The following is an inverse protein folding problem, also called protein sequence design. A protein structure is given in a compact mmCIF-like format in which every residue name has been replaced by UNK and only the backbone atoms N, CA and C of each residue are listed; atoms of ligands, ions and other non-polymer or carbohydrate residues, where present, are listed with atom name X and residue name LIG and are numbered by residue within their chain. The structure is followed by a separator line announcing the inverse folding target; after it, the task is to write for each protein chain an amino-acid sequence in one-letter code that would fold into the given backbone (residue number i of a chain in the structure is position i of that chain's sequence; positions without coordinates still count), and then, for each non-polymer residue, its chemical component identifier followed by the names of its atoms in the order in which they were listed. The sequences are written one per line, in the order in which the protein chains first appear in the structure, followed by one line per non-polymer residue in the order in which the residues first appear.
data_IF_925870577277
#
_entry.id   IF_925870577277
#
_cell.length_a   1.000
_cell.length_b   1.000
_cell.length_c   1.000
_cell.angle_alpha   90.00
_cell.angle_beta   90.00
_cell.angle_gamma   90.00
#
_symmetry.space_group_name_H-M   'P 1'
#
loop_
_entity.id
_entity.type
_entity.pdbx_description
1 polymer ?
#
# COMPACT_ATOMS: atom_id res chain seq x y z
N UNK A 1 6.03 8.65 19.44
CA UNK A 1 5.65 7.37 18.15
C UNK A 1 4.34 6.68 19.44
N UNK A 2 3.60 6.27 18.66
CA UNK A 2 2.27 5.70 19.49
C UNK A 2 3.17 4.09 19.20
N UNK A 3 2.64 3.33 19.99
CA UNK A 3 3.06 2.06 20.15
C UNK A 3 2.53 0.81 19.20
N UNK A 4 2.56 0.45 18.46
CA UNK A 4 1.98 -0.59 17.49
C UNK A 4 1.19 -1.67 18.40
N UNK A 5 -0.37 -1.74 18.01
CA UNK A 5 -0.73 -3.09 18.78
C UNK A 5 -0.18 -4.08 18.18
N UNK A 6 0.54 -5.23 18.64
CA UNK A 6 0.95 -6.53 18.52
C UNK A 6 0.24 -7.42 18.03
N UNK A 7 -1.53 -7.29 18.10
CA UNK A 7 -2.15 -8.17 17.61
C UNK A 7 -2.60 -7.61 16.10
N UNK A 8 -1.88 -6.82 15.83
CA UNK A 8 -1.95 -6.73 14.23
C UNK A 8 -0.53 -6.62 13.60
N UNK A 9 -0.83 -7.20 12.29
CA UNK A 9 0.97 -7.46 11.81
C UNK A 9 1.02 -6.30 11.35
N UNK A 10 2.59 -6.47 11.22
CA UNK A 10 3.01 -5.14 10.23
C UNK A 10 2.52 -5.24 8.59
N UNK A 11 2.32 -4.34 7.82
CA UNK A 11 2.12 -4.58 6.82
C UNK A 11 3.40 -4.64 5.60
N UNK A 12 3.42 -5.50 4.35
CA UNK A 12 4.54 -5.53 3.90
C UNK A 12 4.56 -3.97 3.32
N UNK A 13 6.11 -3.72 3.10
CA UNK A 13 6.76 -2.63 2.64
C UNK A 13 7.13 -2.62 1.11
N UNK A 14 6.80 -1.04 0.53
CA UNK A 14 6.90 -0.96 -0.99
C UNK A 14 8.41 -1.26 -1.38
N UNK A 15 9.05 -1.62 -2.03
CA UNK A 15 10.06 -1.29 -2.29
C UNK A 15 10.73 0.19 -2.13
N UNK A 16 12.19 0.83 -1.89
CA UNK A 16 12.02 2.10 -1.25
C UNK A 16 12.67 2.46 -2.82
N UNK A 17 12.79 2.10 -3.94
CA UNK A 17 13.24 2.39 -5.30
C UNK A 17 12.39 1.53 -6.34
N UNK A 18 11.35 1.98 -7.43
CA UNK A 18 10.51 1.29 -7.87
C UNK A 18 10.51 2.31 -9.41
N UNK A 19 10.51 1.30 -10.26
CA UNK A 19 10.68 2.31 -12.03
C UNK A 19 9.22 1.95 -12.14
N UNK A 20 8.81 3.37 -13.41
CA UNK A 20 7.45 3.29 -14.15
C UNK A 20 7.42 2.02 -15.27
N UNK A 21 6.27 1.35 -15.18
CA UNK A 21 6.13 -0.15 -15.67
C UNK A 21 6.51 -1.26 -14.67
N UNK A 22 6.85 -0.54 -13.32
CA UNK A 22 7.28 -2.08 -12.58
C UNK A 22 6.39 -2.57 -11.94
N UNK A 23 6.09 -4.30 -11.60
CA UNK A 23 4.83 -4.63 -11.75
C UNK A 23 5.21 -5.09 -9.61
N UNK A 24 4.74 -4.72 -9.04
CA UNK A 24 4.87 -4.66 -7.53
C UNK A 24 4.24 -6.03 -6.87
N UNK A 25 4.93 -6.77 -6.18
CA UNK A 25 3.77 -7.96 -5.40
C UNK A 25 4.04 -7.80 -4.05
N UNK A 26 3.24 -7.04 -3.07
CA UNK A 26 3.15 -7.38 -1.90
C UNK A 26 2.73 -8.44 -1.24
N UNK A 27 2.92 -9.34 -0.30
CA UNK A 27 2.66 -10.44 0.58
C UNK A 27 3.14 -10.22 2.00
N UNK A 28 1.66 -10.27 3.09
CA UNK A 28 1.61 -10.17 4.23
C UNK A 28 0.15 -10.39 4.41
N UNK A 29 0.13 -10.89 5.67
CA UNK A 29 -1.34 -10.73 6.24
C UNK A 29 -1.93 -9.52 6.33
N UNK A 30 -1.58 -8.17 5.93
CA UNK A 30 -2.44 -7.12 6.16
C UNK A 30 -2.88 -6.94 4.39
N UNK A 31 -2.22 -7.47 4.02
CA UNK A 31 -2.16 -7.55 2.39
C UNK A 31 -3.63 -8.08 2.02
N UNK A 32 -3.98 -9.07 2.76
CA UNK A 32 -5.17 -10.20 2.56
C UNK A 32 -6.31 -9.90 2.74
N UNK A 33 -7.56 -10.63 2.11
CA UNK A 33 -8.59 -10.19 2.07
C UNK A 33 -9.66 -10.09 3.76
N UNK A 34 -8.95 -10.24 4.66
CA UNK A 34 -9.55 -10.95 5.75
C UNK A 34 -9.22 -9.65 6.55
N UNK A 35 -8.52 -8.07 6.52
CA UNK A 35 -8.40 -7.00 6.92
C UNK A 35 -9.42 -6.20 6.71
N UNK A 36 -10.07 -6.51 4.91
CA UNK A 36 -10.58 -5.27 4.89
C UNK A 36 -10.57 -4.38 3.93
N UNK A 37 -9.13 -4.48 3.51
CA UNK A 37 -8.69 -3.67 2.55
C UNK A 37 -9.16 -4.09 0.89
N UNK A 38 -9.31 -2.25 0.53
CA UNK A 38 -10.06 -3.09 -1.01
C UNK A 38 -9.75 -1.87 -2.35
N UNK A 39 -8.28 -1.09 -1.47
CA UNK A 39 -7.80 -0.03 -2.41
C UNK A 39 -7.16 0.15 -1.93
N UNK A 40 -5.78 0.89 -2.92
CA UNK A 40 -4.48 1.32 -2.51
C UNK A 40 -4.49 2.88 -2.90
N UNK A 41 -4.33 3.77 -1.92
CA UNK A 41 -4.32 5.34 -2.14
C UNK A 41 -2.94 5.85 -2.05
N UNK A 42 -2.48 6.56 -3.47
CA UNK A 42 -1.10 6.86 -3.40
C UNK A 42 -0.84 8.47 -3.16
N UNK A 43 -0.04 8.82 -2.46
CA UNK A 43 0.21 10.51 -1.93
C UNK A 43 1.39 10.86 -2.53
N UNK A 44 1.72 12.17 -2.87
CA UNK A 44 2.45 13.24 -3.07
C UNK A 44 2.22 14.22 -2.23
N UNK A 45 3.26 14.85 -1.49
CA UNK A 45 3.32 16.19 -0.74
C UNK A 45 2.06 15.83 0.16
N UNK A 46 1.56 15.04 0.92
CA UNK A 46 0.48 14.81 1.40
C UNK A 46 -1.12 14.31 0.66
N UNK A 47 -0.69 14.75 -0.89
CA UNK A 47 -2.27 15.16 -1.32
C UNK A 47 -2.17 13.32 -2.12
N UNK A 48 -3.32 12.92 -2.02
CA UNK A 48 -3.99 11.44 -2.90
C UNK A 48 -3.85 12.28 -4.35
N UNK A 49 -3.31 11.16 -5.27
CA UNK A 49 -3.32 11.71 -6.62
C UNK A 49 -3.65 10.23 -7.44
N UNK A 50 -3.73 9.32 -6.83
CA UNK A 50 -3.70 8.22 -7.72
C UNK A 50 -4.86 7.26 -6.51
N UNK A 51 -5.79 6.31 -6.74
CA UNK A 51 -6.18 4.98 -6.57
C UNK A 51 -5.66 3.77 -7.07
N UNK A 52 -5.78 2.84 -6.88
CA UNK A 52 -5.74 1.13 -7.40
C UNK A 52 -7.29 0.51 -6.81
N UNK A 53 -7.88 -0.13 -7.25
CA UNK A 53 -8.69 -1.14 -6.91
C UNK A 53 -7.69 -2.83 -6.92
N UNK A 54 -8.27 -3.28 -5.46
CA UNK A 54 -7.16 -4.25 -5.62
C UNK A 54 -8.12 -5.28 -6.06
N UNK A 55 -7.13 -5.96 -7.07
CA UNK A 55 -8.04 -7.43 -7.52
C UNK A 55 -8.04 -8.46 -6.80
N UNK A 56 -8.93 -9.01 -6.19
CA UNK A 56 -8.93 -9.50 -5.21
C UNK A 56 -8.61 -11.32 -5.65
N UNK A 57 -7.48 -11.83 -5.95
CA UNK A 57 -6.88 -13.00 -6.37
C UNK A 57 -6.24 -14.03 -5.07
N UNK A 58 -5.43 -13.45 -4.14
CA UNK A 58 -5.20 -14.20 -3.34
C UNK A 58 -5.31 -13.87 -1.85
N UNK A 59 -4.97 -14.71 -0.91
CA UNK A 59 -5.46 -14.34 0.91
C UNK A 59 -4.89 -13.53 1.55
N UNK A 60 -3.69 -13.50 1.50
CA UNK A 60 -2.51 -12.41 1.93
C UNK A 60 -1.64 -11.71 0.74
N UNK A 61 -1.94 -11.37 -0.15
CA UNK A 61 -1.16 -10.49 -1.35
C UNK A 61 -2.14 -10.02 -2.24
N UNK A 62 -1.54 -8.73 -3.07
CA UNK A 62 -2.31 -8.15 -3.76
C UNK A 62 -0.89 -7.89 -5.44
N UNK A 63 -0.98 -7.52 -6.04
CA UNK A 63 -0.31 -6.73 -7.06
C UNK A 63 -0.52 -5.48 -7.57
N UNK A 64 0.22 -4.34 -7.93
CA UNK A 64 -0.01 -2.97 -8.61
C UNK A 64 1.03 -3.32 -9.82
N UNK A 65 0.97 -2.22 -10.76
CA UNK A 65 1.49 -1.83 -12.17
C UNK A 65 2.03 -0.37 -11.05
N UNK A 66 3.03 0.14 -11.60
CA UNK A 66 3.14 1.54 -11.25
C UNK A 66 3.44 2.36 -12.80
N UNK A 67 2.21 3.08 -12.19
CA UNK A 67 2.45 3.34 -13.93
C UNK A 67 2.81 4.71 -13.96
N UNK A 68 2.83 5.42 -15.17
CA UNK A 68 3.85 6.52 -15.59
C UNK A 68 3.68 7.95 -14.78
N UNK A 69 2.56 8.15 -14.52
CA UNK A 69 1.64 9.33 -13.35
C UNK A 69 2.80 9.34 -12.33
N UNK A 70 3.38 8.21 -11.61
CA UNK A 70 4.02 7.65 -10.26
C UNK A 70 4.99 8.52 -10.34
N UNK A 71 5.60 9.57 -10.53
CA UNK A 71 7.11 9.84 -10.54
C UNK A 71 7.10 10.91 -9.18
N UNK A 72 8.65 10.61 -8.80
CA UNK A 72 9.31 11.26 -7.40
C UNK A 72 8.33 10.28 -6.21
N UNK A 73 8.30 11.31 -4.98
CA UNK A 73 7.98 10.53 -3.54
C UNK A 73 7.16 9.87 -3.36
N UNK A 74 6.77 8.80 -3.39
CA UNK A 74 5.40 8.43 -3.20
C UNK A 74 5.13 8.14 -1.74
N UNK A 75 3.81 8.01 -1.09
CA UNK A 75 3.35 7.20 -0.09
C UNK A 75 2.70 6.70 -0.33
N UNK A 76 2.31 5.08 -0.17
CA UNK A 76 1.31 4.31 -0.54
C UNK A 76 0.47 3.77 0.59
N UNK A 77 -0.74 3.96 0.75
CA UNK A 77 -1.46 3.29 1.77
C UNK A 77 -2.48 3.02 1.22
N UNK A 78 -3.05 1.84 2.20
CA UNK A 78 -4.18 1.14 1.96
C UNK A 78 -5.36 1.47 2.56
N UNK A 79 -6.58 1.42 1.82
CA UNK A 79 -7.74 2.02 2.14
C UNK A 79 -8.90 0.92 2.78
N UNK A 80 -9.20 0.61 3.93
CA UNK A 80 -10.03 -0.45 4.67
C UNK A 80 -11.25 -0.30 4.91
N UNK A 81 -12.08 -1.04 4.47
CA UNK A 81 -13.69 -1.44 5.37
C UNK A 81 -13.35 -0.73 7.02
N UNK A 82 -14.75 -0.21 7.15
CA UNK A 82 -14.84 0.57 8.19
C UNK A 82 -15.10 -0.41 9.38
N UNK A 83 -15.53 -1.57 9.01
CA UNK A 83 -14.72 -2.43 10.51
C UNK A 83 -13.08 -2.91 10.53
N UNK A 84 -11.92 -2.43 9.98
CA UNK A 84 -11.33 -3.03 9.73
C UNK A 84 -10.79 -2.34 11.08
N UNK A 85 -10.33 -3.17 11.97
CA UNK A 85 -9.94 -2.80 13.62
C UNK A 85 -8.63 -1.93 13.96
N UNK A 86 -7.60 -2.04 12.50
CA UNK A 86 -6.44 -1.36 12.58
C UNK A 86 -6.43 0.44 12.48
N UNK A 87 -5.36 0.94 13.45
CA UNK A 87 -4.72 2.13 13.69
C UNK A 87 -4.39 2.88 12.38
N UNK A 88 -4.65 4.02 11.79
CA UNK A 88 -3.79 4.74 10.62
C UNK A 88 -2.68 4.27 9.96
N UNK A 89 -1.54 4.29 10.68
CA UNK A 89 -0.39 4.27 10.76
C UNK A 89 0.02 2.15 10.13
N UNK A 90 -0.98 1.49 11.09
CA UNK A 90 -0.84 0.18 10.39
C UNK A 90 -1.81 -0.33 9.26
N UNK A 91 -2.25 0.61 8.38
CA UNK A 91 -2.49 1.06 6.99
C UNK A 91 -1.85 1.58 5.85
N UNK A 92 -0.28 2.05 6.37
CA UNK A 92 0.77 2.27 5.76
C UNK A 92 1.49 1.12 5.18
N UNK A 93 1.96 1.16 3.66
CA UNK A 93 2.57 -0.01 3.03
C UNK A 93 4.54 0.98 2.94
N UNK A 94 4.44 1.96 3.66
CA UNK A 94 5.47 2.84 3.15
C UNK A 94 5.76 3.66 2.33
N UNK A 95 6.97 3.94 1.99
CA UNK A 95 7.29 5.34 0.56
C UNK A 95 8.34 4.91 -0.26
N UNK A 96 7.95 4.88 -1.26
CA UNK A 96 8.78 4.71 -2.30
C UNK A 96 8.99 5.85 -3.07
N UNK A 97 10.52 6.20 -4.10
CA UNK A 97 10.84 7.40 -4.98
C UNK A 97 11.02 6.40 -5.91
N UNK A 98 10.19 6.65 -7.21
CA UNK A 98 9.49 6.34 -8.66
C UNK A 98 10.63 7.16 -9.26
N UNK A 99 10.88 6.39 -9.98
CA UNK A 99 11.71 6.91 -11.57
C UNK A 99 11.11 6.09 -12.79
N UNK A 100 11.59 6.94 -14.73
CA UNK A 100 11.31 6.17 -15.72
C UNK A 100 12.15 5.46 -15.56
N UNK A 101 13.44 5.31 -15.29
CA UNK A 101 14.36 4.67 -15.51
C UNK A 101 14.80 3.39 -14.66
#
# INVERSE_FOLDING_TARGET
MKQRDPSYPAAPTVPPQLKTGDYVRLDGPNAGVCTGLYKLMFYKNGTSFATLPIQRAFKDSFNFEVHGSFEGEIEVKGHYHDCATGLEHQHSFGSTHVSRD
#
